data_IF_868732928135
#
_entry.id   IF_868732928135
#
_cell.length_a   1.000
_cell.length_b   1.000
_cell.length_c   1.000
_cell.angle_alpha   90.00
_cell.angle_beta   90.00
_cell.angle_gamma   90.00
#
_symmetry.space_group_name_H-M   'P 1'
#
loop_
_entity.id
_entity.type
_entity.pdbx_description
1 polymer ?
#
# COMPACT_ATOMS: atom_id res chain seq x y z
N UNK A 1 -34.00 -3.70 10.02
CA UNK A 1 -34.23 -4.52 10.07
C UNK A 1 -35.40 -5.55 9.83
N UNK A 2 -35.94 -5.51 8.20
CA UNK A 2 -36.76 -6.06 8.60
C UNK A 2 -36.57 -7.59 8.32
N UNK A 3 -36.98 -8.47 9.33
CA UNK A 3 -36.26 -9.93 8.85
C UNK A 3 -37.81 -10.42 8.35
N UNK A 4 -37.41 -10.82 7.35
CA UNK A 4 -38.52 -12.04 6.46
C UNK A 4 -37.90 -13.17 7.05
N UNK A 5 -38.47 -14.65 7.57
CA UNK A 5 -37.64 -15.51 8.43
C UNK A 5 -37.53 -16.23 7.45
N UNK A 6 -36.77 -16.68 6.19
CA UNK A 6 -36.40 -17.77 5.39
C UNK A 6 -35.35 -17.06 4.45
N UNK A 7 -34.96 -15.81 4.34
CA UNK A 7 -33.94 -15.86 3.38
C UNK A 7 -32.48 -14.97 4.80
N UNK A 8 -31.40 -14.99 4.57
CA UNK A 8 -30.60 -14.39 4.94
C UNK A 8 -29.77 -14.12 3.81
N UNK A 9 -30.23 -12.94 2.97
CA UNK A 9 -29.21 -12.06 2.15
C UNK A 9 -28.39 -11.10 2.71
N UNK A 10 -26.96 -11.72 2.78
CA UNK A 10 -25.86 -10.58 2.56
C UNK A 10 -25.83 -9.33 1.69
N UNK A 11 -26.50 -8.12 1.89
CA UNK A 11 -26.84 -7.37 0.69
C UNK A 11 -24.63 -6.87 0.60
N UNK A 12 -24.20 -6.60 1.36
CA UNK A 12 -22.89 -5.95 0.94
C UNK A 12 -21.75 -6.80 1.96
N UNK A 13 -20.59 -7.75 1.71
CA UNK A 13 -19.50 -7.84 2.44
C UNK A 13 -18.83 -6.23 2.23
N UNK A 14 -18.87 -5.39 3.05
CA UNK A 14 -17.78 -4.48 3.11
C UNK A 14 -16.49 -5.23 3.45
N UNK A 15 -15.65 -5.80 2.37
CA UNK A 15 -14.46 -6.45 2.64
C UNK A 15 -13.20 -5.66 2.90
N UNK A 16 -13.34 -4.42 2.08
CA UNK A 16 -12.46 -3.14 2.07
C UNK A 16 -13.21 -1.78 2.13
N UNK A 17 -12.94 -0.46 2.62
CA UNK A 17 -13.40 0.58 1.75
C UNK A 17 -12.64 1.13 0.82
N UNK A 18 -13.86 0.69 -0.44
CA UNK A 18 -13.53 0.82 -1.65
C UNK A 18 -12.67 2.41 -2.38
N UNK A 19 -13.32 3.65 -1.85
CA UNK A 19 -12.65 5.06 -1.85
C UNK A 19 -11.56 5.09 -1.09
N UNK A 20 -11.42 4.82 -0.28
CA UNK A 20 -9.50 4.69 -0.01
C UNK A 20 -8.78 3.45 -0.66
N UNK A 21 -9.83 2.13 -0.81
CA UNK A 21 -8.47 1.32 -1.52
C UNK A 21 -8.17 1.63 -3.15
N UNK A 22 -9.29 2.64 -3.65
CA UNK A 22 -8.88 3.09 -5.26
C UNK A 22 -7.85 4.44 -5.00
N UNK A 23 -7.96 4.96 -3.91
CA UNK A 23 -7.39 6.19 -4.15
C UNK A 23 -5.37 5.61 -3.41
N UNK A 24 -5.84 5.02 -2.88
CA UNK A 24 -3.88 4.34 -2.53
C UNK A 24 -3.58 3.35 -3.64
N UNK A 25 -4.44 2.91 -4.31
CA UNK A 25 -3.79 2.24 -5.71
C UNK A 25 -3.47 3.82 -6.44
N UNK A 26 -4.46 4.41 -7.08
CA UNK A 26 -3.48 5.95 -7.58
C UNK A 26 -3.03 6.07 -7.02
N UNK A 27 -2.46 6.61 -6.32
CA UNK A 27 -0.97 7.02 -5.12
C UNK A 27 -0.20 6.03 -5.33
N UNK A 28 0.01 4.67 -4.99
CA UNK A 28 1.12 4.10 -5.27
C UNK A 28 1.54 3.85 -6.58
N UNK A 29 0.49 4.05 -7.82
CA UNK A 29 0.86 3.83 -9.17
C UNK A 29 1.43 5.14 -9.82
N UNK A 30 1.31 6.39 -9.13
CA UNK A 30 2.04 7.78 -9.01
C UNK A 30 3.29 7.86 -8.26
N UNK A 31 3.18 6.95 -7.16
CA UNK A 31 4.55 6.62 -6.53
C UNK A 31 5.70 6.42 -7.02
N UNK A 32 4.97 5.01 -8.03
CA UNK A 32 5.97 4.43 -8.43
C UNK A 32 7.18 5.07 -9.61
N UNK A 33 6.36 5.81 -10.17
CA UNK A 33 7.16 6.90 -11.30
C UNK A 33 8.18 8.09 -10.66
N UNK A 34 7.44 8.49 -9.67
CA UNK A 34 8.27 9.98 -8.86
C UNK A 34 9.20 9.16 -7.81
N UNK A 35 8.71 8.52 -6.73
CA UNK A 35 9.73 7.93 -5.83
C UNK A 35 10.79 6.71 -6.05
N UNK A 36 12.08 6.39 -6.33
CA UNK A 36 12.58 5.75 -6.39
C UNK A 36 12.88 4.41 -5.49
N UNK A 37 12.31 4.51 -4.23
CA UNK A 37 12.44 3.31 -2.68
C UNK A 37 11.02 2.90 -3.43
N UNK A 38 10.19 3.57 -3.67
CA UNK A 38 8.34 2.93 -4.06
C UNK A 38 8.58 2.07 -5.25
N UNK A 39 9.60 2.59 -6.44
CA UNK A 39 10.15 1.92 -7.72
C UNK A 39 10.43 0.58 -7.07
N UNK A 40 11.61 0.57 -6.22
CA UNK A 40 12.48 -0.78 -5.62
C UNK A 40 11.68 -1.99 -5.05
N UNK A 41 10.68 -1.48 -4.22
CA UNK A 41 9.72 -2.33 -3.72
C UNK A 41 8.80 -2.45 -4.30
N UNK A 42 8.12 -1.96 -5.29
CA UNK A 42 7.77 -2.44 -6.10
C UNK A 42 7.95 -3.69 -7.39
N UNK A 43 9.06 -3.60 -7.81
CA UNK A 43 10.24 -4.61 -8.55
C UNK A 43 10.68 -5.57 -7.54
N UNK A 44 10.73 -5.56 -6.04
CA UNK A 44 10.56 -6.85 -5.65
C UNK A 44 9.29 -7.69 -4.73
N UNK A 45 7.98 -6.85 -5.48
CA UNK A 45 7.14 -7.70 -5.14
C UNK A 45 6.65 -7.65 -6.28
N UNK A 46 7.00 -7.50 -7.66
CA UNK A 46 6.95 -8.64 -8.84
C UNK A 46 7.45 -9.65 -9.11
N UNK A 47 8.78 -9.20 -8.53
CA UNK A 47 9.76 -10.68 -8.59
C UNK A 47 9.17 -11.82 -8.30
N UNK A 48 8.41 -11.69 -6.57
CA UNK A 48 7.73 -12.63 -6.07
C UNK A 48 6.74 -12.89 -6.84
N UNK A 49 6.53 -13.02 -7.78
CA UNK A 49 5.15 -13.09 -8.75
C UNK A 49 3.97 -12.84 -8.38
N UNK A 50 3.85 -11.27 -7.54
CA UNK A 50 2.83 -10.82 -7.22
C UNK A 50 2.86 -10.11 -8.98
N UNK A 51 1.28 -10.72 -9.10
CA UNK A 51 0.42 -9.62 -10.06
C UNK A 51 0.67 -8.06 -9.81
N UNK A 52 -0.10 -7.28 -11.09
CA UNK A 52 0.38 -6.07 -11.20
C UNK A 52 -0.39 -5.12 -9.73
N UNK A 53 -1.98 -5.48 -9.42
CA UNK A 53 -2.78 -4.88 -9.11
C UNK A 53 -2.32 -5.30 -7.16
N UNK A 54 -1.85 -7.22 -6.57
CA UNK A 54 -1.57 -6.95 -5.62
C UNK A 54 -0.19 -5.98 -5.24
N UNK A 55 0.56 -5.82 -6.11
CA UNK A 55 2.33 -5.36 -5.88
C UNK A 55 1.89 -3.98 -5.12
N UNK A 56 0.88 -3.19 -6.41
CA UNK A 56 -0.11 -2.08 -6.06
C UNK A 56 -0.52 -1.94 -4.94
N UNK A 57 -1.12 -2.65 -4.19
CA UNK A 57 -1.88 -2.79 -3.17
C UNK A 57 -0.53 -3.07 -1.74
N UNK A 58 0.07 -3.69 -2.01
CA UNK A 58 0.98 -4.07 -0.50
C UNK A 58 1.95 -2.50 -0.97
N UNK A 59 2.43 -1.89 -2.57
CA UNK A 59 3.14 -0.77 -1.82
C UNK A 59 2.26 0.66 -1.33
N UNK A 60 0.90 0.19 -1.67
CA UNK A 60 -0.54 1.57 -1.35
C UNK A 60 -0.44 1.52 0.30
N UNK A 61 -0.27 0.14 1.01
CA UNK A 61 -0.32 -0.17 2.40
C UNK A 61 1.24 0.29 2.59
N UNK A 62 2.34 0.16 2.60
CA UNK A 62 3.30 0.47 3.20
C UNK A 62 3.51 2.32 2.87
N UNK A 63 2.75 3.17 1.64
CA UNK A 63 3.05 4.73 1.69
C UNK A 63 1.97 5.23 2.91
N UNK A 64 0.86 4.19 3.39
CA UNK A 64 0.05 4.67 4.42
C UNK A 64 0.48 4.81 5.64
N UNK A 65 1.42 3.82 6.24
CA UNK A 65 2.67 3.20 7.05
C UNK A 65 3.65 4.55 7.24
N UNK A 66 4.06 4.96 6.41
CA UNK A 66 5.40 6.28 6.41
C UNK A 66 4.05 7.05 6.54
N UNK A 67 3.29 7.79 5.57
CA UNK A 67 2.72 8.86 6.33
C UNK A 67 2.03 8.94 7.22
N UNK A 68 1.48 8.12 7.85
CA UNK A 68 1.18 8.00 9.58
C UNK A 68 2.38 7.91 10.91
N UNK A 69 3.68 7.55 10.19
CA UNK A 69 4.83 7.94 11.04
C UNK A 69 5.00 9.34 10.77
N UNK A 70 5.03 10.32 9.44
CA UNK A 70 5.15 11.66 9.32
C UNK A 70 4.33 12.68 10.02
N UNK A 71 2.83 11.92 10.32
CA UNK A 71 1.73 12.59 10.96
C UNK A 71 2.25 12.59 12.58
N UNK A 72 2.35 11.47 12.97
CA UNK A 72 2.61 10.81 14.49
C UNK A 72 3.41 11.89 14.56
N UNK A 73 4.63 12.23 14.04
CA UNK A 73 5.92 12.42 14.50
C UNK A 73 6.27 14.07 14.35
N UNK A 74 4.76 14.81 13.40
CA UNK A 74 4.82 15.82 12.76
C UNK A 74 6.15 16.65 11.81
N UNK A 75 7.16 15.10 11.28
CA UNK A 75 7.96 15.06 10.51
C UNK A 75 7.45 15.07 8.74
N UNK A 76 8.03 15.83 8.48
CA UNK A 76 8.37 16.00 6.88
C UNK A 76 8.65 15.20 6.09
N UNK A 77 7.77 14.57 4.96
CA UNK A 77 8.04 13.24 4.23
C UNK A 77 9.65 13.26 4.00
N UNK A 78 10.85 12.62 4.07
CA UNK A 78 11.87 12.24 3.59
C UNK A 78 12.02 10.66 3.24
N UNK A 79 12.62 10.87 1.89
CA UNK A 79 12.71 9.30 1.17
C UNK A 79 13.60 8.60 1.42
N UNK A 80 14.81 9.32 2.43
CA UNK A 80 15.97 8.09 2.76
C UNK A 80 15.71 7.95 3.86
N UNK A 81 14.64 8.09 5.00
CA UNK A 81 14.14 7.71 6.38
C UNK A 81 12.96 6.93 5.47
N UNK A 82 12.30 6.70 4.89
CA UNK A 82 10.91 6.36 4.44
C UNK A 82 11.51 5.19 3.86
N UNK A 83 12.15 4.67 2.89
CA UNK A 83 12.87 3.42 2.54
C UNK A 83 14.07 2.86 3.09
N UNK A 84 14.31 3.39 4.75
CA UNK A 84 15.96 3.01 4.73
C UNK A 84 15.92 1.85 4.61
N UNK A 85 14.82 1.18 5.40
CA UNK A 85 14.44 -1.04 5.47
C UNK A 85 14.74 -1.61 4.16
N UNK A 86 14.42 -0.62 3.36
CA UNK A 86 14.32 -1.53 1.78
C UNK A 86 16.27 -0.70 0.88
N UNK A 87 16.78 -0.08 1.75
CA UNK A 87 18.03 -0.94 1.35
C UNK A 87 18.66 -1.92 1.53
N UNK A 88 18.33 -2.69 0.63
CA UNK A 88 19.82 -4.03 0.44
C UNK A 88 20.74 -3.78 1.50
N UNK A 89 21.00 -4.20 2.34
CA UNK A 89 22.73 -3.95 3.00
C UNK A 89 23.71 -4.32 1.86
N UNK A 90 23.97 -3.47 1.33
CA UNK A 90 25.38 -4.03 -0.09
C UNK A 90 26.49 -4.80 1.16
N UNK A 91 26.01 -6.00 1.42
CA UNK A 91 27.00 -6.84 1.31
C UNK A 91 28.44 -6.58 1.03
N UNK A 92 29.70 -5.77 1.15
CA UNK A 92 30.41 -5.83 0.65
C UNK A 92 31.18 -6.99 0.98
N UNK A 93 31.61 -7.96 -0.29
CA UNK A 93 32.99 -8.45 -0.50
C UNK A 93 34.32 -8.20 -0.46
#
# INVERSE_FOLDING_TARGET
TRASGRTHSVQARFARNDRLADALQRQAFSAINTSPGARRYYDKQRARDSGYNPALRQLGNRLVGILHGCLKTRTHYDEATAWSHHATPTTAA
#
